data_IF_481282671496
#
_entry.id   IF_481282671496
#
_cell.length_a   1.000
_cell.length_b   1.000
_cell.length_c   1.000
_cell.angle_alpha   90.00
_cell.angle_beta   90.00
_cell.angle_gamma   90.00
#
_symmetry.space_group_name_H-M   'P 1'
#
loop_
_entity.id
_entity.type
_entity.pdbx_description
1 polymer ?
#
# COMPACT_ATOMS: atom_id res chain seq x y z
N UNK A 1 5.27 -0.90 1.69
CA UNK A 1 4.04 -1.76 0.54
C UNK A 1 4.04 -2.92 1.55
N UNK A 2 2.43 -3.58 1.16
CA UNK A 2 2.55 -4.83 1.84
C UNK A 2 2.71 -5.69 1.08
N UNK A 3 2.84 -7.20 1.51
CA UNK A 3 3.41 -8.24 0.95
C UNK A 3 2.10 -8.43 -0.49
N UNK A 4 0.95 -8.22 0.14
CA UNK A 4 -0.13 -8.29 -1.43
C UNK A 4 -0.19 -7.43 -2.35
N UNK A 5 0.53 -6.40 -1.89
CA UNK A 5 1.23 -5.42 -2.98
C UNK A 5 1.86 -6.14 -4.08
N UNK A 6 3.18 -6.25 -3.63
CA UNK A 6 4.43 -7.06 -4.68
C UNK A 6 3.52 -8.44 -5.42
N UNK A 7 2.78 -9.56 -4.44
CA UNK A 7 2.07 -10.26 -5.41
C UNK A 7 1.23 -10.01 -6.55
N UNK A 8 0.78 -8.48 -6.19
CA UNK A 8 -0.32 -8.37 -7.77
C UNK A 8 0.55 -7.56 -8.61
N UNK A 9 1.95 -6.93 -8.03
CA UNK A 9 2.35 -6.61 -9.11
C UNK A 9 3.54 -7.51 -10.06
N UNK A 10 3.77 -8.37 -9.63
CA UNK A 10 4.16 -9.65 -10.03
C UNK A 10 3.05 -10.69 -10.86
N UNK A 11 2.24 -10.86 -10.51
CA UNK A 11 0.97 -11.10 -11.47
C UNK A 11 0.37 -9.94 -12.81
N UNK A 12 1.06 -9.12 -12.32
CA UNK A 12 0.42 -7.63 -13.40
C UNK A 12 1.32 -7.99 -14.25
N UNK A 13 2.92 -8.03 -14.25
CA UNK A 13 4.25 -8.34 -14.86
C UNK A 13 3.76 -9.46 -16.20
N UNK A 14 3.38 -10.07 -15.29
CA UNK A 14 3.08 -12.03 -15.81
C UNK A 14 2.06 -11.70 -16.71
N UNK A 15 1.01 -11.31 -16.22
CA UNK A 15 -0.30 -10.59 -17.39
C UNK A 15 0.17 -9.98 -18.53
N UNK A 16 1.18 -9.31 -18.82
CA UNK A 16 1.64 -8.33 -19.42
C UNK A 16 2.41 -8.99 -20.66
N UNK A 17 3.28 -9.88 -19.73
CA UNK A 17 3.70 -10.69 -21.25
C UNK A 17 3.41 -11.83 -21.66
N UNK A 18 2.23 -12.03 -20.77
CA UNK A 18 1.19 -13.02 -21.62
C UNK A 18 0.20 -12.21 -22.74
N UNK A 19 0.14 -11.05 -22.83
CA UNK A 19 -0.63 -10.29 -23.84
C UNK A 19 -0.20 -10.07 -24.43
N UNK A 20 0.95 -9.90 -24.94
CA UNK A 20 1.97 -9.47 -25.70
C UNK A 20 2.92 -10.74 -26.54
N UNK A 21 3.31 -11.23 -25.43
CA UNK A 21 3.11 -13.04 -26.33
C UNK A 21 2.00 -13.64 -27.29
N UNK A 22 0.64 -13.50 -26.91
CA UNK A 22 -0.26 -13.45 -27.50
C UNK A 22 -0.62 -12.93 -28.88
N UNK A 23 -0.92 -10.95 -28.51
CA UNK A 23 -0.70 -10.65 -29.64
C UNK A 23 0.08 -10.61 -30.56
N UNK A 24 1.41 -10.74 -30.10
CA UNK A 24 2.57 -10.92 -31.28
C UNK A 24 2.13 -12.30 -32.21
N UNK A 25 1.75 -13.38 -31.88
CA UNK A 25 1.82 -14.53 -32.50
C UNK A 25 0.98 -14.48 -32.98
N UNK A 26 -0.40 -13.60 -32.79
CA UNK A 26 -1.60 -13.44 -33.87
C UNK A 26 -1.19 -12.59 -34.80
N UNK A 27 -0.42 -11.62 -34.99
CA UNK A 27 -0.46 -10.79 -36.07
C UNK A 27 1.05 -11.83 -36.83
N UNK A 28 1.78 -12.05 -36.06
CA UNK A 28 2.95 -13.05 -37.27
C UNK A 28 2.21 -14.48 -37.69
N UNK A 29 0.84 -14.88 -37.41
CA UNK A 29 0.04 -15.76 -37.85
C UNK A 29 -0.56 -15.15 -38.94
N UNK A 30 -1.09 -13.91 -38.89
CA UNK A 30 -1.44 -12.87 -39.97
C UNK A 30 -0.69 -13.06 -40.96
N UNK A 31 0.57 -12.20 -40.76
CA UNK A 31 1.48 -12.17 -41.45
C UNK A 31 1.85 -13.14 -42.40
N UNK A 32 1.79 -13.87 -41.39
CA UNK A 32 2.30 -15.82 -42.32
C UNK A 32 1.47 -16.05 -43.23
N UNK A 33 -0.06 -15.89 -43.09
CA UNK A 33 -0.92 -15.80 -44.06
C UNK A 33 -0.98 -14.86 -45.23
N UNK A 34 -0.85 -14.06 -44.85
CA UNK A 34 -1.10 -12.72 -45.85
C UNK A 34 0.02 -12.60 -46.81
N UNK A 35 1.58 -13.00 -46.33
CA UNK A 35 2.67 -12.87 -47.51
C UNK A 35 2.99 -13.27 -49.06
N UNK A 36 3.02 -12.34 -49.63
CA UNK A 36 2.99 -12.78 -50.83
C UNK A 36 4.39 -13.25 -51.28
N UNK A 37 5.39 -13.68 -50.37
CA UNK A 37 6.47 -14.14 -50.58
C UNK A 37 6.48 -15.65 -51.60
N UNK A 38 5.28 -16.07 -51.43
CA UNK A 38 5.34 -17.36 -52.17
C UNK A 38 3.71 -17.66 -53.06
N UNK A 39 4.17 -17.43 -54.27
CA UNK A 39 3.20 -17.87 -55.33
C UNK A 39 2.16 -18.85 -55.74
N UNK A 40 2.05 -19.77 -53.99
CA UNK A 40 0.97 -20.49 -53.51
C UNK A 40 0.39 -20.45 -52.06
N UNK A 41 -0.91 -19.77 -52.22
CA UNK A 41 -1.95 -19.33 -50.63
C UNK A 41 -1.77 -20.66 -50.18
N UNK A 42 -0.91 -21.07 -49.30
CA UNK A 42 -0.60 -22.63 -48.51
C UNK A 42 -1.41 -22.01 -46.91
N UNK A 43 -2.27 -22.39 -46.98
CA UNK A 43 -3.05 -22.00 -45.75
C UNK A 43 -2.81 -23.69 -44.89
N UNK A 44 -1.94 -23.14 -44.16
CA UNK A 44 -1.11 -24.68 -43.33
C UNK A 44 -2.60 -24.69 -41.68
N UNK A 45 -2.85 -25.72 -41.23
CA UNK A 45 -3.05 -26.17 -40.21
C UNK A 45 -2.67 -25.59 -39.22
N UNK A 46 -0.79 -25.55 -38.88
CA UNK A 46 -0.72 -24.95 -37.75
C UNK A 46 -1.06 -23.52 -37.38
N UNK A 47 -0.73 -22.55 -38.67
CA UNK A 47 -0.78 -21.39 -38.54
C UNK A 47 -2.28 -20.84 -38.36
N UNK A 48 -3.03 -21.52 -38.71
CA UNK A 48 -4.67 -21.40 -38.38
C UNK A 48 -4.63 -21.38 -36.79
N UNK A 49 -4.20 -22.59 -36.57
CA UNK A 49 -4.55 -23.18 -34.93
C UNK A 49 -3.30 -21.91 -34.06
N UNK A 50 -2.37 -21.38 -34.60
CA UNK A 50 -1.75 -19.88 -33.69
C UNK A 50 -2.63 -18.80 -33.54
N UNK A 51 -3.15 -18.47 -34.90
CA UNK A 51 -4.31 -17.32 -34.79
C UNK A 51 -5.48 -17.76 -34.08
N UNK A 52 -6.21 -18.74 -34.01
CA UNK A 52 -7.17 -19.17 -33.26
C UNK A 52 -6.44 -19.75 -32.32
N UNK A 53 -6.14 -20.44 -31.57
CA UNK A 53 -5.96 -20.18 -29.94
C UNK A 53 -5.12 -19.18 -28.94
N UNK A 54 -4.50 -18.03 -30.04
CA UNK A 54 -3.63 -16.71 -29.60
C UNK A 54 -5.08 -15.78 -29.34
N UNK A 55 -5.93 -15.77 -30.03
CA UNK A 55 -7.25 -15.25 -30.17
C UNK A 55 -8.34 -15.46 -29.07
N UNK A 56 -8.55 -16.93 -28.74
CA UNK A 56 -9.49 -17.28 -28.11
C UNK A 56 -8.29 -17.01 -26.84
N UNK A 57 -7.28 -17.04 -26.25
CA UNK A 57 -6.66 -17.28 -25.05
C UNK A 57 -6.30 -15.66 -24.36
N UNK A 58 -6.68 -14.90 -25.61
CA UNK A 58 -7.06 -12.86 -25.52
C UNK A 58 -8.22 -13.21 -24.97
N UNK A 59 -9.35 -13.55 -25.86
CA UNK A 59 -10.34 -13.48 -25.17
C UNK A 59 -10.69 -13.62 -23.49
N UNK A 60 -9.85 -15.37 -23.33
CA UNK A 60 -10.07 -15.49 -21.91
C UNK A 60 -9.21 -14.99 -20.69
N UNK A 61 -8.40 -13.65 -21.33
CA UNK A 61 -7.66 -13.26 -20.38
C UNK A 61 -8.17 -12.15 -19.97
N UNK A 62 -8.90 -11.55 -21.18
CA UNK A 62 -9.72 -10.09 -20.89
C UNK A 62 -11.18 -10.95 -19.81
N UNK A 63 -11.36 -11.88 -19.95
CA UNK A 63 -12.35 -12.21 -19.12
C UNK A 63 -12.00 -12.90 -17.35
N UNK A 64 -10.48 -12.57 -17.25
CA UNK A 64 -9.90 -13.16 -16.21
C UNK A 64 -10.24 -14.57 -15.61
N UNK A 65 -10.29 -15.73 -17.20
CA UNK A 65 -10.15 -16.84 -16.96
C UNK A 65 -8.91 -17.29 -16.92
N UNK A 66 -8.18 -16.75 -16.98
CA UNK A 66 -6.77 -17.33 -17.23
C UNK A 66 -5.85 -17.49 -16.09
N UNK A 67 -6.09 -16.86 -15.24
CA UNK A 67 -5.35 -16.37 -13.99
C UNK A 67 -4.30 -17.86 -13.43
N UNK A 68 -4.70 -19.25 -13.80
CA UNK A 68 -3.77 -20.16 -13.10
C UNK A 68 -3.11 -21.12 -14.41
N UNK A 69 -3.06 -20.54 -15.46
CA UNK A 69 -2.34 -21.34 -16.53
C UNK A 69 -0.75 -20.69 -16.26
N UNK A 70 0.10 -21.92 -16.56
CA UNK A 70 1.30 -21.42 -16.37
C UNK A 70 1.62 -20.75 -17.96
N UNK A 71 2.60 -19.84 -17.44
CA UNK A 71 3.16 -19.46 -18.96
C UNK A 71 4.14 -20.09 -20.24
N UNK A 72 4.48 -20.89 -19.26
CA UNK A 72 5.78 -22.09 -19.77
C UNK A 72 4.96 -23.65 -20.68
N UNK A 73 3.93 -23.79 -20.03
CA UNK A 73 3.06 -24.77 -21.13
C UNK A 73 2.96 -23.89 -22.31
N UNK A 74 2.02 -22.77 -21.97
CA UNK A 74 1.98 -21.90 -23.70
C UNK A 74 3.27 -21.97 -24.19
N UNK A 75 4.00 -21.27 -23.72
CA UNK A 75 5.32 -21.08 -24.51
C UNK A 75 5.53 -22.39 -25.12
N UNK A 76 5.84 -23.49 -24.73
CA UNK A 76 6.30 -25.13 -25.19
C UNK A 76 5.04 -25.09 -26.47
N UNK A 77 3.84 -25.09 -26.39
CA UNK A 77 2.55 -24.97 -27.04
C UNK A 77 2.87 -24.50 -28.40
N UNK A 78 3.11 -23.68 -28.47
CA UNK A 78 3.06 -22.53 -29.47
C UNK A 78 4.53 -22.72 -30.36
N UNK A 79 5.60 -22.67 -29.56
CA UNK A 79 6.95 -23.15 -29.84
C UNK A 79 6.65 -24.72 -30.96
N UNK A 80 6.13 -25.38 -30.30
CA UNK A 80 5.47 -26.60 -30.72
C UNK A 80 4.97 -26.43 -32.53
N UNK A 81 3.91 -25.49 -32.33
CA UNK A 81 3.16 -25.03 -33.22
C UNK A 81 3.73 -24.71 -34.45
N UNK A 82 4.67 -23.18 -33.83
CA UNK A 82 5.53 -23.00 -34.97
C UNK A 82 6.63 -23.86 -35.86
N UNK A 83 7.04 -24.63 -34.79
CA UNK A 83 8.08 -25.61 -35.39
C UNK A 83 7.41 -26.99 -36.91
N UNK A 84 5.91 -26.97 -36.14
CA UNK A 84 5.52 -27.66 -37.61
C UNK A 84 5.12 -26.85 -38.26
N UNK A 85 4.45 -25.85 -38.33
CA UNK A 85 4.56 -24.82 -39.44
C UNK A 85 5.85 -24.69 -40.08
N UNK A 86 7.27 -24.50 -39.58
CA UNK A 86 7.69 -24.21 -40.46
C UNK A 86 8.60 -26.14 -41.04
N UNK A 87 7.91 -27.06 -40.25
CA UNK A 87 8.09 -28.18 -40.99
C UNK A 87 7.59 -28.54 -41.99
N UNK A 88 5.99 -27.84 -42.50
CA UNK A 88 5.06 -28.24 -43.30
C UNK A 88 5.48 -26.79 -44.59
N UNK A 89 5.62 -26.01 -44.01
CA UNK A 89 6.36 -24.94 -45.74
C UNK A 89 7.80 -25.49 -45.69
N UNK A 90 8.80 -26.06 -45.43
CA UNK A 90 9.70 -26.42 -46.04
C UNK A 90 9.87 -27.07 -47.11
N UNK A 91 8.99 -28.27 -47.23
CA UNK A 91 8.47 -29.38 -48.45
C UNK A 91 7.73 -28.60 -49.64
N UNK A 92 7.53 -27.28 -49.29
CA UNK A 92 7.14 -26.84 -50.47
C UNK A 92 7.91 -25.41 -51.11
N UNK A 93 8.77 -24.76 -50.74
CA UNK A 93 9.70 -24.01 -50.86
C UNK A 93 10.81 -24.12 -51.25
N UNK A 94 11.38 -24.87 -52.81
CA UNK A 94 12.34 -25.27 -53.27
C UNK A 94 13.83 -24.43 -53.63
N UNK A 95 13.62 -23.01 -54.51
CA UNK A 95 14.41 -22.38 -54.07
C UNK A 95 14.71 -21.21 -53.50
N UNK A 96 14.13 -21.09 -52.18
CA UNK A 96 14.55 -20.31 -51.22
C UNK A 96 14.99 -20.46 -49.95
N UNK A 97 15.17 -21.75 -49.85
CA UNK A 97 15.23 -22.28 -48.72
C UNK A 97 15.74 -21.82 -47.68
N UNK A 98 17.05 -21.26 -47.73
CA UNK A 98 17.61 -20.39 -46.49
C UNK A 98 17.35 -19.60 -45.94
N UNK A 99 16.99 -18.47 -46.56
CA UNK A 99 16.11 -17.20 -46.42
C UNK A 99 14.69 -17.45 -45.73
N UNK A 100 13.85 -18.24 -46.02
CA UNK A 100 13.14 -18.70 -45.40
C UNK A 100 13.14 -19.08 -44.09
N UNK A 101 13.72 -20.17 -43.79
CA UNK A 101 14.40 -20.73 -42.55
C UNK A 101 14.54 -19.82 -41.73
N UNK A 102 15.63 -18.68 -41.72
CA UNK A 102 16.22 -18.02 -41.38
C UNK A 102 15.47 -16.45 -40.62
N UNK A 103 14.53 -16.53 -41.98
CA UNK A 103 13.69 -15.26 -41.58
C UNK A 103 12.47 -15.91 -40.34
N UNK A 104 12.23 -17.34 -40.48
CA UNK A 104 11.29 -17.95 -39.66
C UNK A 104 11.89 -18.36 -38.56
N UNK A 105 13.11 -18.37 -38.22
CA UNK A 105 13.28 -18.60 -36.87
C UNK A 105 13.46 -17.26 -36.17
N UNK A 106 14.40 -15.90 -36.87
CA UNK A 106 14.30 -14.80 -36.18
C UNK A 106 13.19 -14.19 -35.80
N UNK A 107 11.95 -14.26 -36.42
CA UNK A 107 11.01 -14.14 -36.22
C UNK A 107 10.21 -14.89 -34.73
N UNK A 108 10.64 -16.27 -34.66
CA UNK A 108 10.07 -16.75 -33.62
C UNK A 108 10.62 -16.16 -32.40
N UNK A 109 12.34 -16.13 -32.66
CA UNK A 109 13.08 -15.69 -30.89
C UNK A 109 13.00 -14.09 -30.72
N UNK A 110 12.62 -13.48 -31.97
CA UNK A 110 11.80 -12.30 -31.59
C UNK A 110 10.95 -11.71 -30.70
N UNK A 111 9.74 -12.40 -31.08
CA UNK A 111 8.63 -12.95 -30.21
C UNK A 111 8.96 -12.97 -28.68
N UNK A 112 9.65 -14.30 -29.01
CA UNK A 112 10.09 -14.92 -27.26
C UNK A 112 11.03 -13.57 -26.67
N UNK A 113 12.14 -13.06 -27.43
CA UNK A 113 12.80 -12.49 -26.66
C UNK A 113 12.09 -11.05 -26.39
N UNK A 114 10.97 -10.53 -26.87
CA UNK A 114 10.42 -9.71 -26.58
C UNK A 114 9.30 -10.11 -25.06
N UNK A 115 8.59 -11.19 -25.50
CA UNK A 115 7.45 -11.38 -24.40
C UNK A 115 7.76 -11.88 -23.13
N UNK A 116 9.11 -13.05 -23.35
CA UNK A 116 9.77 -13.40 -22.25
C UNK A 116 10.71 -12.84 -21.49
N UNK A 117 11.20 -11.53 -21.64
CA UNK A 117 12.52 -11.15 -20.95
C UNK A 117 12.63 -10.84 -19.60
N UNK A 118 11.16 -11.63 -18.82
CA UNK A 118 11.58 -11.89 -17.35
C UNK A 118 11.46 -13.05 -17.32
N UNK A 119 11.49 -14.28 -17.93
CA UNK A 119 11.02 -15.60 -17.82
C UNK A 119 12.46 -16.45 -18.81
N UNK A 120 13.29 -17.06 -18.54
CA UNK A 120 14.15 -17.47 -19.61
C UNK A 120 13.60 -18.71 -19.71
N UNK A 121 13.22 -19.29 -18.95
CA UNK A 121 12.38 -20.98 -19.25
C UNK A 121 11.27 -20.70 -20.29
N UNK A 122 10.23 -19.87 -20.13
CA UNK A 122 9.43 -19.87 -21.14
C UNK A 122 9.94 -19.75 -22.59
N UNK A 123 11.17 -18.35 -22.83
CA UNK A 123 11.86 -18.01 -23.44
C UNK A 123 12.80 -19.16 -24.65
N UNK A 124 13.23 -20.31 -23.39
CA UNK A 124 13.95 -21.26 -24.24
C UNK A 124 12.76 -22.64 -24.30
N UNK A 125 11.79 -22.91 -23.76
CA UNK A 125 10.82 -23.78 -24.38
C UNK A 125 10.00 -23.20 -25.67
N UNK A 126 9.93 -21.70 -25.74
CA UNK A 126 9.28 -21.32 -26.97
C UNK A 126 10.29 -21.83 -28.11
N UNK A 127 11.39 -21.18 -27.70
CA UNK A 127 12.30 -21.36 -28.76
C UNK A 127 13.24 -22.21 -29.65
N UNK A 128 13.29 -23.55 -28.46
CA UNK A 128 14.02 -24.53 -28.16
C UNK A 128 13.25 -25.38 -29.70
N UNK A 129 11.82 -25.80 -30.00
CA UNK A 129 11.66 -26.30 -30.90
C UNK A 129 11.71 -25.76 -32.57
N UNK A 130 11.60 -24.32 -31.83
CA UNK A 130 12.07 -24.52 -33.27
C UNK A 130 13.21 -24.41 -34.11
N UNK A 131 14.13 -23.94 -33.40
CA UNK A 131 15.52 -24.00 -33.35
C UNK A 131 15.90 -25.43 -33.54
N UNK A 132 15.55 -26.26 -33.02
CA UNK A 132 16.08 -27.84 -33.31
C UNK A 132 15.36 -28.33 -34.90
N UNK A 133 13.98 -27.30 -35.13
CA UNK A 133 13.43 -28.21 -36.26
C UNK A 133 13.99 -27.33 -37.48
N UNK A 134 14.79 -26.39 -37.13
CA UNK A 134 15.09 -25.38 -38.30
C UNK A 134 16.78 -26.27 -38.47
N UNK A 135 17.54 -26.42 -37.38
CA UNK A 135 18.95 -27.25 -37.59
C UNK A 135 19.00 -28.48 -38.27
N UNK A 136 17.80 -29.10 -38.12
CA UNK A 136 17.59 -30.28 -38.62
C UNK A 136 17.62 -30.54 -39.97
N UNK A 137 16.27 -29.54 -40.11
CA UNK A 137 16.55 -29.06 -41.85
C UNK A 137 17.49 -28.38 -42.86
N UNK A 138 18.00 -27.53 -41.73
CA UNK A 138 19.54 -27.07 -42.46
C UNK A 138 20.87 -28.10 -42.50
N UNK A 139 20.43 -29.11 -41.86
CA UNK A 139 21.48 -30.44 -42.20
C UNK A 139 23.08 -29.64 -41.30
N UNK A 140 22.98 -29.07 -41.02
CA UNK A 140 24.26 -28.35 -40.23
C UNK A 140 24.76 -27.50 -41.15
N UNK A 141 24.41 -26.77 -42.83
CA UNK A 141 25.12 -25.96 -43.37
C UNK A 141 25.62 -24.86 -42.97
N UNK A 142 23.99 -24.40 -42.10
CA UNK A 142 24.85 -22.90 -41.63
C UNK A 142 24.46 -22.85 -39.85
N UNK A 143 25.23 -23.91 -39.52
CA UNK A 143 24.96 -24.16 -37.84
C UNK A 143 25.84 -22.67 -37.45
N UNK A 144 26.97 -22.25 -37.76
CA UNK A 144 27.36 -20.94 -36.95
C UNK A 144 26.31 -19.49 -36.56
N UNK A 145 25.39 -19.42 -38.18
CA UNK A 145 24.48 -18.46 -37.98
C UNK A 145 23.27 -18.64 -37.79
N UNK A 146 23.16 -19.81 -37.21
CA UNK A 146 21.50 -20.66 -36.25
C UNK A 146 22.29 -20.34 -35.04
N UNK A 147 23.44 -20.94 -34.93
CA UNK A 147 24.20 -20.56 -33.45
C UNK A 147 24.28 -19.29 -32.80
N UNK A 148 24.71 -18.11 -33.84
CA UNK A 148 24.67 -16.97 -33.47
C UNK A 148 23.32 -16.43 -33.20
N UNK A 149 22.25 -16.65 -34.19
CA UNK A 149 20.98 -16.37 -34.23
C UNK A 149 20.54 -16.83 -32.79
N UNK A 150 20.65 -17.64 -32.10
CA UNK A 150 20.23 -17.92 -30.49
C UNK A 150 20.68 -17.16 -29.98
N UNK A 151 22.25 -17.10 -29.84
CA UNK A 151 23.12 -16.38 -28.52
C UNK A 151 22.93 -15.47 -28.57
N UNK A 152 22.89 -14.22 -29.39
CA UNK A 152 22.66 -12.80 -29.10
C UNK A 152 20.77 -12.80 -28.38
N UNK A 153 19.81 -13.02 -28.54
CA UNK A 153 18.74 -12.72 -27.63
C UNK A 153 18.89 -13.74 -26.14
N UNK A 154 19.80 -14.99 -26.13
CA UNK A 154 20.11 -15.61 -25.21
C UNK A 154 20.89 -14.47 -24.55
N UNK A 155 21.90 -14.26 -24.41
CA UNK A 155 23.24 -13.18 -24.02
C UNK A 155 22.09 -11.70 -24.12
N UNK A 156 21.29 -11.04 -24.71
CA UNK A 156 20.21 -10.06 -23.96
C UNK A 156 19.32 -9.90 -23.43
N UNK A 157 18.73 -11.23 -23.07
CA UNK A 157 17.34 -11.47 -22.22
C UNK A 157 18.72 -11.64 -20.37
N UNK A 158 19.62 -12.34 -20.71
CA UNK A 158 20.51 -12.80 -19.24
C UNK A 158 20.84 -10.84 -18.97
N UNK A 159 21.38 -10.65 -19.80
CA UNK A 159 22.13 -9.13 -19.38
C UNK A 159 20.73 -8.27 -19.28
N UNK A 160 19.46 -8.59 -19.61
CA UNK A 160 18.21 -7.71 -18.96
C UNK A 160 18.00 -7.66 -18.07
N UNK A 161 18.14 -9.68 -17.77
CA UNK A 161 17.40 -10.03 -16.05
C UNK A 161 18.40 -9.44 -15.26
N UNK A 162 19.75 -9.34 -15.39
CA UNK A 162 20.66 -8.53 -14.23
C UNK A 162 20.68 -7.58 -14.52
N UNK A 163 20.42 -6.38 -15.37
CA UNK A 163 19.81 -5.54 -14.90
C UNK A 163 18.90 -4.68 -14.06
N UNK A 164 17.34 -5.70 -14.51
CA UNK A 164 16.24 -5.77 -13.10
C UNK A 164 16.65 -6.20 -12.22
N UNK A 165 17.31 -7.00 -11.62
CA UNK A 165 17.47 -7.79 -10.50
C UNK A 165 18.52 -6.57 -9.48
N UNK A 166 19.12 -5.66 -10.42
CA UNK A 166 19.92 -4.68 -10.08
C UNK A 166 18.84 -2.96 -9.57
N UNK A 167 18.16 -3.02 -10.31
CA UNK A 167 17.09 -2.32 -10.64
C UNK A 167 16.00 -2.31 -9.37
N UNK A 168 15.53 -3.67 -9.44
CA UNK A 168 14.65 -3.84 -8.35
C UNK A 168 15.28 -4.03 -7.04
N UNK A 169 16.57 -4.49 -6.59
CA UNK A 169 17.16 -4.12 -5.45
C UNK A 169 17.38 -2.83 -4.87
N UNK A 170 17.69 -2.11 -6.02
CA UNK A 170 17.80 -0.49 -5.74
C UNK A 170 16.33 0.39 -5.39
N UNK A 171 15.38 -0.22 -6.07
CA UNK A 171 14.20 0.72 -5.59
C UNK A 171 13.47 0.02 -4.48
N UNK A 172 13.90 -0.86 -4.15
CA UNK A 172 13.78 -1.54 -3.01
C UNK A 172 14.55 -0.94 -1.30
N UNK A 173 15.74 -0.56 -1.77
CA UNK A 173 16.19 -0.01 -0.88
C UNK A 173 16.01 1.70 -1.09
N UNK A 174 15.70 2.41 -1.83
CA UNK A 174 15.40 3.37 -1.70
C UNK A 174 13.99 3.63 -0.92
N UNK A 175 12.75 2.67 -1.55
CA UNK A 175 11.49 2.55 -1.11
C UNK A 175 11.84 2.46 0.44
N UNK A 176 12.79 1.93 1.18
CA UNK A 176 13.01 1.69 2.60
C UNK A 176 13.66 3.03 3.40
N UNK A 177 14.45 3.60 2.36
CA UNK A 177 14.68 4.95 2.91
C UNK A 177 13.57 6.07 2.96
N UNK A 178 13.17 6.11 2.29
CA UNK A 178 11.69 7.25 2.50
C UNK A 178 10.84 7.00 3.38
N UNK A 179 10.44 5.18 3.93
CA UNK A 179 9.52 5.10 4.52
C UNK A 179 10.24 5.53 6.01
N UNK A 180 11.83 5.00 6.30
CA UNK A 180 12.09 5.58 7.34
C UNK A 180 12.24 6.94 7.83
N UNK A 181 12.53 7.87 6.65
CA UNK A 181 12.38 9.12 6.94
C UNK A 181 11.20 9.66 6.90
N UNK A 182 10.21 9.19 6.29
CA UNK A 182 8.52 9.67 6.79
C UNK A 182 8.28 9.30 7.57
N UNK A 183 9.15 8.07 8.58
CA UNK A 183 8.54 7.37 9.79
C UNK A 183 9.60 8.60 11.03
N UNK A 184 10.38 9.18 10.48
CA UNK A 184 11.32 10.01 11.58
C UNK A 184 10.63 11.02 11.62
N UNK A 185 10.29 11.38 10.41
CA UNK A 185 9.37 13.19 9.85
C UNK A 185 8.13 13.13 10.97
N UNK A 186 7.18 12.01 11.23
CA UNK A 186 5.97 11.95 11.42
C UNK A 186 6.61 11.90 13.07
N UNK A 187 8.00 11.34 13.88
CA UNK A 187 8.20 11.12 14.70
C UNK A 187 8.53 12.53 15.42
N UNK A 188 8.99 13.41 14.55
CA UNK A 188 9.30 15.07 15.14
C UNK A 188 8.17 15.35 15.46
N UNK A 189 7.28 15.40 14.33
CA UNK A 189 5.93 16.13 14.60
C UNK A 189 5.67 16.13 16.33
N UNK A 190 5.19 17.43 16.58
CA UNK A 190 4.64 18.05 17.93
C UNK A 190 3.22 18.10 17.98
N UNK A 191 2.42 17.93 16.72
CA UNK A 191 1.19 17.79 16.92
C UNK A 191 0.38 16.41 16.70
N UNK A 192 -0.70 16.33 16.64
CA UNK A 192 -1.59 15.06 16.90
C UNK A 192 -2.13 15.48 15.05
N UNK A 193 -2.06 14.63 14.66
CA UNK A 193 -2.56 15.11 13.01
C UNK A 193 -3.96 14.27 12.78
N UNK A 194 -4.72 14.08 13.27
CA UNK A 194 -6.13 14.15 13.55
C UNK A 194 -6.66 15.73 13.65
N UNK A 195 -6.10 15.87 15.28
CA UNK A 195 -6.87 16.78 16.04
C UNK A 195 -6.01 18.45 15.83
N UNK A 196 -4.86 18.58 15.55
CA UNK A 196 -4.34 19.40 15.03
C UNK A 196 -3.54 20.24 16.49
N UNK A 197 -3.97 19.72 17.36
CA UNK A 197 -3.49 20.17 18.79
C UNK A 197 -2.10 19.20 19.34
N UNK A 198 -1.68 19.58 20.26
CA UNK A 198 -0.39 18.83 20.41
C UNK A 198 -0.71 17.32 20.58
N UNK A 199 0.50 16.56 21.02
CA UNK A 199 0.28 15.22 21.06
C UNK A 199 1.08 15.07 22.20
N UNK A 200 1.14 13.61 23.06
CA UNK A 200 1.85 13.86 23.87
C UNK A 200 3.21 14.06 24.13
N UNK A 201 3.92 13.77 23.21
CA UNK A 201 5.50 14.92 22.97
C UNK A 201 5.45 15.97 22.91
N UNK A 202 4.75 16.65 22.50
CA UNK A 202 4.26 17.81 22.06
C UNK A 202 4.33 18.72 23.18
N UNK A 203 3.06 18.27 24.44
CA UNK A 203 2.77 18.32 25.29
C UNK A 203 3.94 18.24 26.36
N UNK A 204 5.12 17.52 26.38
CA UNK A 204 6.32 17.25 27.25
C UNK A 204 7.09 18.86 26.62
N UNK A 205 7.59 18.33 25.31
CA UNK A 205 8.23 19.35 24.68
C UNK A 205 8.19 20.89 25.47
N UNK A 206 6.41 21.30 25.04
CA UNK A 206 6.12 22.64 25.62
C UNK A 206 5.71 22.53 27.06
N UNK A 207 5.65 21.71 27.62
CA UNK A 207 5.92 21.64 29.39
C UNK A 207 7.45 22.13 30.18
N UNK A 208 8.48 21.15 29.07
CA UNK A 208 9.79 21.38 29.65
C UNK A 208 10.44 22.90 29.36
N UNK A 209 9.66 23.55 28.37
CA UNK A 209 9.91 25.26 28.03
C UNK A 209 9.40 26.11 28.59
N UNK A 210 8.41 25.86 29.84
CA UNK A 210 7.86 26.64 30.80
C UNK A 210 8.88 27.01 31.79
N UNK A 211 9.20 28.39 31.87
CA UNK A 211 10.03 28.81 32.90
C UNK A 211 9.02 28.85 34.19
N UNK A 212 9.77 28.13 35.59
CA UNK A 212 9.15 28.76 36.43
C UNK A 212 9.02 30.42 37.19
N UNK A 213 7.77 30.55 37.13
CA UNK A 213 7.09 31.80 37.64
C UNK A 213 7.41 31.76 38.86
N UNK A 214 7.56 32.48 39.54
CA UNK A 214 7.20 32.52 41.25
C UNK A 214 6.22 32.52 42.06
N UNK A 215 4.92 32.91 41.56
CA UNK A 215 3.72 33.17 41.82
C UNK A 215 2.39 32.42 40.85
N UNK A 216 3.05 31.42 40.01
CA UNK A 216 2.20 30.83 39.54
C UNK A 216 1.86 29.53 39.63
N UNK A 217 0.44 29.26 40.45
CA UNK A 217 0.36 27.78 40.21
C UNK A 217 -0.37 26.95 38.86
N UNK A 218 0.21 25.57 38.63
CA UNK A 218 -0.26 24.91 37.37
C UNK A 218 -1.40 23.78 37.99
N UNK A 219 -2.02 23.61 37.06
CA UNK A 219 -3.26 22.32 37.35
C UNK A 219 -2.23 21.57 36.18
N UNK A 220 -2.87 20.29 35.99
CA UNK A 220 -2.66 19.34 34.95
C UNK A 220 -4.52 18.65 35.48
N UNK A 221 -5.31 18.37 34.01
CA UNK A 221 -6.45 18.24 33.98
C UNK A 221 -5.71 17.09 32.97
N UNK A 222 -6.58 15.77 33.52
CA UNK A 222 -6.43 14.66 32.71
C UNK A 222 -8.39 14.06 32.12
N UNK A 223 -7.93 14.48 30.96
CA UNK A 223 -10.12 14.28 30.39
C UNK A 223 -10.10 13.19 29.73
N UNK A 224 -11.56 12.60 29.13
CA UNK A 224 -11.69 11.47 28.47
C UNK A 224 -12.98 11.48 28.04
N UNK A 225 -13.44 11.09 27.19
CA UNK A 225 -14.58 11.40 26.36
C UNK A 225 -15.68 10.03 26.52
N UNK A 226 -16.66 10.21 27.54
CA UNK A 226 -17.15 9.23 27.77
C UNK A 226 -18.21 8.42 27.19
N UNK A 227 -17.75 7.20 27.23
CA UNK A 227 -18.07 5.78 26.14
C UNK A 227 -17.74 6.26 24.92
N UNK A 228 -16.67 6.77 24.67
CA UNK A 228 -16.34 6.46 23.67
C UNK A 228 -16.20 5.66 22.50
N UNK A 229 -15.63 4.58 23.13
CA UNK A 229 -15.63 3.22 22.82
C UNK A 229 -17.25 2.75 22.11
N UNK A 230 -18.20 2.92 22.97
CA UNK A 230 -19.55 2.32 22.47
C UNK A 230 -20.03 3.44 21.17
N UNK A 231 -19.71 4.93 21.58
CA UNK A 231 -19.67 5.72 19.99
C UNK A 231 -19.36 5.07 18.90
N UNK A 232 -17.72 4.92 18.92
CA UNK A 232 -17.40 3.97 18.00
C UNK A 232 -17.84 2.92 17.12
N UNK A 233 -18.40 1.64 18.03
CA UNK A 233 -18.70 0.61 17.91
C UNK A 233 -20.21 0.67 17.00
N UNK A 234 -20.92 1.96 17.47
CA UNK A 234 -22.21 1.89 16.82
C UNK A 234 -21.92 2.95 15.88
N UNK A 235 -21.63 4.25 15.58
CA UNK A 235 -21.96 5.19 14.51
C UNK A 235 -19.86 4.88 13.66
N UNK A 236 -19.67 3.90 13.71
CA UNK A 236 -18.17 3.48 12.99
C UNK A 236 -17.03 4.88 13.60
N UNK A 237 -15.61 4.53 13.50
CA UNK A 237 -14.50 5.11 13.13
C UNK A 237 -14.63 6.59 13.06
N UNK A 238 -14.76 6.67 11.72
CA UNK A 238 -15.05 8.01 11.16
C UNK A 238 -16.03 8.74 11.55
N UNK A 239 -17.21 8.75 12.53
CA UNK A 239 -17.43 9.45 12.95
C UNK A 239 -17.11 9.95 14.44
N UNK A 240 -16.10 8.82 15.13
CA UNK A 240 -15.32 8.87 16.18
C UNK A 240 -14.45 10.00 15.80
N UNK A 241 -13.62 10.05 14.49
CA UNK A 241 -12.78 10.95 14.78
C UNK A 241 -13.25 12.50 13.96
N UNK A 242 -14.47 12.25 13.65
CA UNK A 242 -14.83 13.63 13.51
C UNK A 242 -15.34 14.29 14.91
N UNK A 243 -15.84 13.08 15.66
CA UNK A 243 -15.71 13.93 16.67
C UNK A 243 -14.88 13.87 18.12
N UNK A 244 -13.82 13.55 17.92
CA UNK A 244 -12.20 13.67 18.10
C UNK A 244 -12.02 15.39 17.97
N UNK A 245 -12.14 15.44 16.46
CA UNK A 245 -11.53 16.93 16.28
C UNK A 245 -12.46 18.36 16.61
N UNK A 246 -13.76 17.71 16.48
CA UNK A 246 -14.81 18.84 17.42
C UNK A 246 -14.93 19.31 18.58
N UNK A 247 -14.46 17.82 19.54
CA UNK A 247 -14.19 18.26 20.71
C UNK A 247 -12.98 18.80 21.47
N UNK A 248 -11.75 18.54 20.68
CA UNK A 248 -10.38 18.83 20.69
C UNK A 248 -10.80 20.43 20.43
N UNK A 249 -11.24 21.32 19.45
CA UNK A 249 -11.19 22.27 19.66
C UNK A 249 -12.08 22.68 20.36
N UNK A 250 -13.05 22.70 21.02
CA UNK A 250 -13.96 22.78 22.16
C UNK A 250 -13.39 23.15 23.36
N UNK A 251 -12.36 22.04 23.55
CA UNK A 251 -11.24 22.09 24.75
C UNK A 251 -10.44 23.31 24.72
N UNK A 252 -9.64 23.31 23.36
CA UNK A 252 -8.85 25.03 22.69
C UNK A 252 -9.29 26.13 23.51
N UNK A 253 -10.67 26.00 22.70
CA UNK A 253 -11.35 27.06 22.83
C UNK A 253 -11.81 27.63 23.91
N UNK A 254 -11.53 26.35 25.09
CA UNK A 254 -12.66 27.04 26.60
C UNK A 254 -10.96 27.15 26.98
N UNK A 255 -9.62 26.80 26.57
CA UNK A 255 -8.47 27.73 27.71
C UNK A 255 -8.01 28.75 27.10
N UNK A 256 -7.09 29.58 27.61
CA UNK A 256 -5.97 30.22 27.25
C UNK A 256 -5.07 30.24 26.48
N UNK A 257 -4.67 31.21 25.81
CA UNK A 257 -3.33 31.16 24.56
C UNK A 257 -2.24 30.59 25.31
N UNK A 258 -2.01 30.77 26.67
CA UNK A 258 -1.05 29.99 27.66
C UNK A 258 -0.53 28.70 28.36
N UNK A 259 -2.08 27.89 28.18
CA UNK A 259 -2.62 26.82 28.70
C UNK A 259 -1.77 25.94 27.50
N UNK A 260 -1.73 24.78 28.00
CA UNK A 260 -1.14 23.62 27.03
C UNK A 260 -2.32 22.59 26.71
N UNK A 261 -2.69 22.62 25.34
CA UNK A 261 -3.82 21.29 25.42
C UNK A 261 -3.25 20.24 24.51
N UNK A 262 -3.26 18.91 24.74
CA UNK A 262 -3.07 17.88 24.05
C UNK A 262 -3.76 16.72 23.86
N UNK A 263 -3.85 15.99 22.94
CA UNK A 263 -4.61 14.39 23.06
C UNK A 263 -3.32 13.80 23.36
N UNK A 264 -3.91 13.21 24.39
CA UNK A 264 -2.76 12.43 25.41
C UNK A 264 -2.65 10.82 24.99
N UNK A 265 -3.86 9.98 24.87
CA UNK A 265 -4.40 8.69 24.61
C UNK A 265 -5.19 9.23 22.85
N UNK A 266 -5.66 7.97 22.97
CA UNK A 266 -7.24 7.15 21.74
C UNK A 266 -7.95 8.39 22.21
N UNK A 267 -8.89 8.53 23.16
CA UNK A 267 -9.80 9.17 23.41
C UNK A 267 -9.80 10.57 24.71
N UNK A 268 -8.44 9.99 24.89
CA UNK A 268 -7.39 10.94 26.29
C UNK A 268 -7.03 12.30 25.81
N UNK A 269 -7.56 13.28 26.59
CA UNK A 269 -7.41 14.49 26.35
C UNK A 269 -5.94 15.42 28.20
N UNK A 270 -5.17 15.80 27.39
CA UNK A 270 -4.37 16.64 28.92
C UNK A 270 -3.79 17.71 28.61
N UNK A 271 -4.83 18.99 29.38
CA UNK A 271 -4.44 20.21 29.72
C UNK A 271 -3.94 20.63 31.36
N UNK A 272 -2.59 21.83 30.76
CA UNK A 272 -2.05 22.18 31.77
C UNK A 272 -2.33 23.36 31.83
N UNK A 273 -2.90 23.95 33.16
CA UNK A 273 -3.95 25.31 33.26
C UNK A 273 -2.84 26.35 34.23
N UNK A 274 -2.53 27.44 34.28
CA UNK A 274 -1.98 27.90 34.44
C UNK A 274 -2.79 29.30 35.21
N UNK A 275 -2.94 29.06 36.61
CA UNK A 275 -4.38 29.53 37.82
C UNK A 275 -3.47 29.88 39.11
N UNK A 276 -4.09 31.00 39.69
CA UNK A 276 -3.48 31.51 41.12
C UNK A 276 -4.06 30.99 42.01
N UNK A 277 -5.24 29.91 42.12
CA UNK A 277 -5.97 29.33 42.86
C UNK A 277 -6.81 27.89 42.31
N UNK A 278 -6.90 27.03 43.42
CA UNK A 278 -7.86 25.53 42.82
C UNK A 278 -8.92 26.49 42.09
N UNK A 279 -9.90 26.81 42.92
CA UNK A 279 -11.02 27.50 42.45
C UNK A 279 -10.92 27.60 40.78
N UNK A 280 -10.04 28.74 40.14
CA UNK A 280 -10.10 29.15 39.03
C UNK A 280 -9.34 27.82 38.01
N UNK A 281 -8.73 26.65 38.25
CA UNK A 281 -8.60 25.59 37.86
C UNK A 281 -9.67 24.81 37.71
N UNK A 282 -10.79 24.27 39.01
CA UNK A 282 -12.19 23.78 38.82
C UNK A 282 -13.13 24.82 38.18
N UNK A 283 -13.13 25.71 38.18
CA UNK A 283 -13.64 26.88 36.75
C UNK A 283 -13.20 26.36 35.80
N UNK A 284 -11.78 26.45 35.00
CA UNK A 284 -11.22 26.32 34.13
C UNK A 284 -11.89 24.72 33.26
N UNK A 285 -11.80 23.50 34.44
CA UNK A 285 -12.60 22.30 33.83
C UNK A 285 -13.62 22.79 33.85
N UNK A 286 -14.45 23.28 34.34
CA UNK A 286 -15.94 23.17 34.13
C UNK A 286 -16.26 23.81 32.83
N UNK A 287 -15.90 25.08 32.34
CA UNK A 287 -15.56 25.83 31.56
C UNK A 287 -15.63 24.69 30.18
N UNK A 288 -14.39 23.83 30.03
CA UNK A 288 -14.42 22.98 29.11
C UNK A 288 -15.41 22.25 29.32
N UNK A 289 -15.75 21.11 30.28
CA UNK A 289 -16.71 20.02 30.37
C UNK A 289 -18.16 20.53 29.75
N UNK A 290 -18.75 22.06 29.89
CA UNK A 290 -19.44 22.92 29.40
C UNK A 290 -19.58 22.63 27.83
N UNK A 291 -18.19 23.30 27.22
CA UNK A 291 -18.20 23.37 26.13
C UNK A 291 -17.99 22.32 25.46
N UNK A 292 -18.14 21.17 25.85
CA UNK A 292 -18.00 19.79 25.14
C UNK A 292 -19.54 19.13 25.13
N UNK A 293 -19.92 19.79 26.24
CA UNK A 293 -21.90 19.14 26.23
C UNK A 293 -22.63 20.23 25.36
N UNK A 294 -21.92 21.43 25.54
CA UNK A 294 -22.87 22.50 24.83
C UNK A 294 -22.58 22.07 23.12
N UNK A 295 -21.73 21.39 22.54
CA UNK A 295 -21.39 20.78 21.18
C UNK A 295 -22.57 19.93 20.38
N UNK A 296 -23.52 19.36 21.60
CA UNK A 296 -24.39 18.52 21.29
C UNK A 296 -24.39 17.12 20.14
N UNK A 297 -23.24 16.85 20.08
CA UNK A 297 -22.93 15.65 19.01
C UNK A 297 -23.77 14.68 19.86
N UNK A 298 -24.72 13.80 18.84
CA UNK A 298 -25.45 13.03 19.16
C UNK A 298 -24.47 11.59 19.64
N UNK A 299 -25.57 10.91 20.70
CA UNK A 299 -24.66 9.99 21.53
C UNK A 299 -25.71 8.92 22.08
N UNK A 300 -27.03 8.09 21.14
CA UNK A 300 -27.49 7.68 21.64
C UNK A 300 -27.12 5.96 22.99
N UNK A 301 -25.81 6.12 22.61
CA UNK A 301 -25.31 4.98 23.87
C UNK A 301 -24.61 5.73 24.95
N UNK A 302 -25.09 6.43 25.33
CA UNK A 302 -24.73 7.34 26.72
C UNK A 302 -25.32 7.19 27.39
N UNK A 303 -26.63 6.41 27.68
CA UNK A 303 -27.69 6.07 28.19
C UNK A 303 -27.94 6.24 29.54
N UNK A 304 -26.84 6.41 30.91
CA UNK A 304 -26.98 6.94 31.76
C UNK A 304 -26.75 8.22 32.33
N UNK A 305 -25.93 8.82 31.02
CA UNK A 305 -24.97 10.37 31.35
C UNK A 305 -25.79 11.26 30.76
N UNK A 306 -25.99 11.22 29.44
CA UNK A 306 -26.58 12.20 28.20
C UNK A 306 -27.32 11.36 26.97
N UNK A 307 -27.44 12.37 26.20
CA UNK A 307 -27.90 12.05 25.08
C UNK A 307 -27.00 12.48 23.76
N UNK A 308 -25.80 12.99 24.59
CA UNK A 308 -24.95 13.48 23.64
C UNK A 308 -23.84 13.37 24.22
N UNK A 309 -22.68 13.87 23.29
CA UNK A 309 -21.32 13.47 23.78
C UNK A 309 -21.16 14.03 25.06
N UNK A 310 -20.36 13.59 26.38
CA UNK A 310 -19.63 14.60 27.50
C UNK A 310 -18.19 13.81 27.88
N UNK A 311 -17.52 14.54 28.75
CA UNK A 311 -16.38 14.28 29.10
C UNK A 311 -16.42 13.82 30.66
N UNK A 312 -15.74 13.19 31.34
CA UNK A 312 -15.19 13.04 32.64
C UNK A 312 -13.72 13.86 32.98
N UNK A 313 -13.60 14.51 33.84
CA UNK A 313 -12.06 15.62 34.08
C UNK A 313 -11.69 14.80 35.03
N UNK A 314 -10.39 14.64 35.55
CA UNK A 314 -9.38 14.15 36.79
C UNK A 314 -8.57 15.78 37.03
N UNK A 315 -8.80 16.57 37.58
CA UNK A 315 -8.03 17.49 38.24
C UNK A 315 -6.95 17.43 39.18
N UNK A 316 -5.60 17.86 39.20
CA UNK A 316 -4.86 17.50 40.04
C UNK A 316 -3.28 18.69 39.94
N UNK A 317 -3.48 19.54 41.44
CA UNK A 317 -2.38 20.63 40.92
C UNK A 317 -0.97 19.37 41.00
N UNK A 318 -0.48 20.57 40.02
CA UNK A 318 1.67 20.30 39.68
C UNK A 318 2.61 20.62 40.92
N UNK A 319 2.74 19.81 41.81
CA UNK A 319 3.47 20.55 42.76
C UNK A 319 5.20 20.23 42.65
N UNK A 320 6.09 20.47 43.76
CA UNK A 320 7.38 19.89 43.58
C UNK A 320 7.70 18.65 43.12
N UNK A 321 7.24 17.56 43.01
CA UNK A 321 6.76 16.28 42.97
C UNK A 321 6.90 15.92 41.30
N UNK A 322 6.61 17.08 40.53
CA UNK A 322 6.68 16.82 39.45
C UNK A 322 5.28 16.08 38.62
N UNK A 323 5.56 16.61 37.50
CA UNK A 323 4.72 16.15 36.11
C UNK A 323 3.96 14.58 36.30
N UNK A 324 5.04 13.64 36.68
CA UNK A 324 4.18 12.13 36.90
C UNK A 324 3.45 12.38 37.81
N UNK A 325 3.84 12.62 39.05
CA UNK A 325 2.87 12.43 40.53
C UNK A 325 1.59 13.32 39.98
N UNK A 326 1.84 14.46 39.43
CA UNK A 326 0.21 15.50 39.12
C UNK A 326 -0.44 14.49 38.17
N UNK A 327 -0.19 13.69 37.23
CA UNK A 327 -0.62 12.76 35.93
C UNK A 327 -1.41 11.67 36.72
N UNK A 328 -0.11 10.94 37.52
CA UNK A 328 -1.22 10.35 38.69
C UNK A 328 -2.11 10.38 39.73
N UNK A 329 -2.31 11.85 40.02
CA UNK A 329 -3.53 12.02 40.81
C UNK A 329 -4.18 12.30 39.92
N UNK A 330 -4.17 13.19 38.64
CA UNK A 330 -5.56 13.41 37.76
C UNK A 330 -6.04 12.33 37.48
N UNK A 331 -5.22 11.33 37.08
CA UNK A 331 -5.65 9.63 37.01
C UNK A 331 -6.80 9.20 37.82
N UNK A 332 -6.10 9.43 38.95
CA UNK A 332 -7.00 8.78 40.06
C UNK A 332 -8.43 9.30 40.36
N UNK A 333 -8.38 10.65 40.15
CA UNK A 333 -9.39 11.64 40.33
C UNK A 333 -10.32 11.85 38.65
N UNK A 334 -9.78 10.98 37.59
CA UNK A 334 -10.61 11.28 36.75
C UNK A 334 -11.42 9.14 36.85
N UNK A 335 -10.63 8.58 37.05
CA UNK A 335 -11.52 7.35 37.35
C UNK A 335 -12.31 7.56 38.59
N UNK A 336 -12.73 8.49 39.78
CA UNK A 336 -13.48 8.98 40.40
C UNK A 336 -14.68 9.50 40.04
N UNK A 337 -14.83 10.46 38.82
CA UNK A 337 -15.52 11.01 38.25
C UNK A 337 -16.26 10.36 37.25
N UNK A 338 -15.23 9.35 36.44
CA UNK A 338 -16.03 8.30 36.11
C UNK A 338 -17.07 7.15 36.47
N UNK A 339 -16.77 6.96 38.18
CA UNK A 339 -17.46 6.12 38.84
C UNK A 339 -18.83 6.79 39.44
N UNK A 340 -18.43 8.19 39.51
CA UNK A 340 -19.93 9.30 40.36
C UNK A 340 -20.87 9.47 39.55
N UNK A 341 -20.75 8.72 37.79
CA UNK A 341 -21.67 8.82 36.78
C UNK A 341 -21.41 9.47 35.37
N UNK A 342 -20.05 10.52 35.66
CA UNK A 342 -19.48 10.52 34.11
C UNK A 342 -19.87 12.27 34.02
N UNK A 343 -19.47 12.72 32.99
CA UNK A 343 -20.04 14.11 33.09
C UNK A 343 -19.68 15.42 34.11
N UNK A 344 -18.16 14.29 35.09
CA UNK A 344 -18.26 15.33 36.05
C UNK A 344 -16.17 15.74 36.50
N UNK A 345 -16.52 16.60 37.25
CA UNK A 345 -15.08 16.97 36.99
C UNK A 345 -14.74 16.52 38.91
N UNK A 346 -13.75 15.38 39.02
CA UNK A 346 -13.63 15.44 40.44
C UNK A 346 -11.76 15.66 40.91
N UNK A 347 -11.53 16.17 41.55
CA UNK A 347 -10.45 16.69 42.00
C UNK A 347 -9.73 15.50 42.99
N UNK A 348 -8.13 15.78 43.05
CA UNK A 348 -7.05 14.70 43.53
C UNK A 348 -7.71 14.55 45.44
N UNK A 349 -8.14 15.60 45.87
CA UNK A 349 -8.52 15.93 47.17
C UNK A 349 -10.08 15.44 47.60
N UNK A 350 -10.57 15.11 46.05
CA UNK A 350 -12.15 14.71 46.70
C UNK A 350 -11.83 12.97 46.67
N UNK A 351 -10.63 12.41 45.72
CA UNK A 351 -10.17 11.15 45.32
C UNK A 351 -9.46 10.74 46.94
N UNK A 352 -9.01 11.94 47.44
CA UNK A 352 -8.18 11.21 49.05
C UNK A 352 -9.40 11.44 49.77
N UNK A 353 -10.58 12.15 49.61
CA UNK A 353 -11.75 11.93 50.83
C UNK A 353 -12.93 11.05 50.55
N UNK A 354 -12.85 9.88 49.55
CA UNK A 354 -13.66 8.70 48.97
C UNK A 354 -13.35 7.72 49.55
#
# INVERSE_FOLDING_TARGET
>A
MTLSNWHALIQAKYRLSLRLFLLLNVMSAIFSILSPLYHMRYLALPVLLIAALSTVMLMLDAVNRLKNVDIRVIALTFGMLWAWQIYMKNGIVQDEHATYIMIALLSVLFISAIAFTHNISAFALHSLPVFLTVMWIDAGEHFLQLAYSLAVPVAGIIIQQIIQKRNDAFAQGLMSQLLEEKKRLRDLSLLDPLTGIYNRRGFQSRFDSLSATENEQRYVLLLDIDYFKAYNDHYGHMMGDKALIRVSAAIRDAVRSRDIVARYGGEEFLVLVTCATPALAKQAAERIRQRVYDLHIPHMFNDSVATHVTISIGLAPLTSAGLDEALQAADRALYGAKHQGRNHIFTSEDARAA
#
